data_IF_551858187894
#
_entry.id   IF_551858187894
#
_cell.length_a   1.000
_cell.length_b   1.000
_cell.length_c   1.000
_cell.angle_alpha   90.00
_cell.angle_beta   90.00
_cell.angle_gamma   90.00
#
_symmetry.space_group_name_H-M   'P 1'
#
loop_
_entity.id
_entity.type
_entity.pdbx_description
1 polymer ?
#
# COMPACT_ATOMS: atom_id res chain seq x y z
N UNK A 1 -8.07 2.74 -20.27
CA UNK A 1 -7.30 2.94 -18.96
C UNK A 1 -5.84 1.88 -19.01
N UNK A 2 -5.80 0.78 -19.82
CA UNK A 2 -4.75 0.28 -20.60
C UNK A 2 -3.59 1.30 -20.78
N UNK A 3 -4.09 1.44 -21.79
CA UNK A 3 -3.20 2.58 -22.60
C UNK A 3 -2.15 3.72 -21.18
N UNK A 4 -3.04 4.16 -20.88
CA UNK A 4 -2.16 4.76 -19.63
C UNK A 4 -1.09 4.28 -18.52
N UNK A 5 -1.55 3.19 -18.24
CA UNK A 5 -0.63 2.12 -17.56
C UNK A 5 -0.10 1.67 -18.18
N UNK A 6 0.48 1.19 -19.09
CA UNK A 6 1.44 1.08 -20.13
C UNK A 6 2.30 2.31 -20.78
N UNK A 7 2.10 3.23 -20.43
CA UNK A 7 2.20 4.66 -20.88
C UNK A 7 3.27 4.75 -19.56
N UNK A 8 2.80 5.17 -18.51
CA UNK A 8 3.32 5.20 -17.04
C UNK A 8 4.82 4.06 -17.11
N UNK A 9 4.47 2.68 -17.44
CA UNK A 9 5.59 1.33 -17.13
C UNK A 9 6.29 1.54 -18.50
N UNK A 10 6.11 1.88 -19.49
CA UNK A 10 7.11 1.11 -20.77
C UNK A 10 7.73 2.86 -21.73
N UNK A 11 7.09 4.25 -20.72
CA UNK A 11 7.54 5.26 -21.37
C UNK A 11 7.94 5.96 -20.44
N UNK A 12 7.53 6.36 -19.08
CA UNK A 12 7.35 7.49 -17.78
C UNK A 12 8.72 7.06 -17.16
N UNK A 13 8.47 5.77 -16.40
CA UNK A 13 9.38 4.85 -15.66
C UNK A 13 10.76 4.79 -16.27
N UNK A 14 10.90 3.93 -17.37
CA UNK A 14 12.32 3.71 -17.73
C UNK A 14 12.95 5.31 -17.89
N UNK A 15 12.23 6.16 -18.19
CA UNK A 15 12.67 7.68 -18.64
C UNK A 15 13.08 8.27 -17.08
N UNK A 16 12.41 8.12 -15.99
CA UNK A 16 13.15 9.21 -14.93
C UNK A 16 13.19 8.05 -13.70
N UNK A 17 13.34 6.92 -13.82
CA UNK A 17 13.94 6.30 -12.71
C UNK A 17 15.22 5.81 -12.78
N UNK A 18 15.73 5.93 -13.60
CA UNK A 18 17.89 6.44 -13.53
C UNK A 18 18.01 7.72 -12.75
N UNK A 19 17.01 9.19 -13.07
CA UNK A 19 16.80 10.27 -11.88
C UNK A 19 16.57 10.18 -10.95
N UNK A 20 15.76 9.27 -10.32
CA UNK A 20 15.71 9.25 -9.02
C UNK A 20 16.75 8.26 -8.33
N UNK A 21 16.58 7.27 -8.90
CA UNK A 21 18.36 6.41 -8.18
C UNK A 21 19.22 7.16 -8.56
N UNK A 22 19.73 8.37 -9.15
CA UNK A 22 20.94 9.05 -9.11
C UNK A 22 20.49 9.67 -7.77
N UNK A 23 19.19 10.14 -7.25
CA UNK A 23 18.96 11.32 -6.42
C UNK A 23 19.34 10.41 -4.85
N UNK A 24 18.79 9.34 -5.06
CA UNK A 24 18.62 8.16 -3.94
C UNK A 24 20.30 7.89 -3.48
N UNK A 25 21.09 7.56 -4.58
CA UNK A 25 22.53 7.12 -4.08
C UNK A 25 22.91 8.86 -3.86
N UNK A 26 22.94 9.85 -4.07
CA UNK A 26 23.35 10.54 -3.33
C UNK A 26 23.41 11.25 -2.13
N UNK A 27 22.70 10.50 -1.70
CA UNK A 27 22.04 10.80 -0.08
C UNK A 27 21.72 11.86 0.24
N UNK A 28 21.90 13.19 -0.87
CA UNK A 28 20.76 14.36 -0.43
C UNK A 28 19.46 14.18 -0.17
N UNK A 29 18.95 14.72 0.88
CA UNK A 29 17.66 15.17 0.94
C UNK A 29 17.06 16.57 1.04
N UNK A 30 16.41 16.44 -0.26
CA UNK A 30 15.85 17.74 -0.89
C UNK A 30 14.41 17.67 -1.30
N UNK A 31 13.55 18.16 -1.59
CA UNK A 31 12.33 18.18 -2.23
C UNK A 31 12.60 17.56 -4.05
N UNK A 32 12.08 16.12 -4.30
CA UNK A 32 12.22 15.96 -5.55
C UNK A 32 11.07 15.55 -6.27
N UNK A 33 10.27 16.30 -6.84
CA UNK A 33 9.18 16.24 -7.31
C UNK A 33 8.90 15.21 -8.63
N UNK A 34 9.97 14.57 -9.02
CA UNK A 34 10.36 13.48 -9.95
C UNK A 34 10.00 12.30 -9.49
N UNK A 35 11.04 12.09 -8.34
CA UNK A 35 10.97 11.04 -7.18
C UNK A 35 9.41 11.01 -6.46
N UNK A 36 8.57 11.70 -6.27
CA UNK A 36 7.16 11.68 -6.39
C UNK A 36 6.38 11.24 -6.87
N UNK A 37 6.33 11.49 -7.71
CA UNK A 37 5.75 10.98 -9.07
C UNK A 37 6.07 9.25 -9.84
N UNK A 38 7.79 9.04 -9.26
CA UNK A 38 7.84 7.96 -9.82
C UNK A 38 7.16 6.86 -8.45
N UNK A 39 7.16 7.49 -7.54
CA UNK A 39 6.29 6.61 -6.25
C UNK A 39 4.69 5.84 -7.01
N UNK A 40 4.29 7.03 -7.27
CA UNK A 40 2.73 7.12 -7.54
C UNK A 40 2.61 6.17 -9.02
N UNK A 41 3.71 6.28 -9.66
CA UNK A 41 3.56 5.90 -10.62
C UNK A 41 3.87 4.33 -10.56
N UNK A 42 4.74 3.96 -9.84
CA UNK A 42 5.00 2.41 -9.21
C UNK A 42 3.96 1.61 -8.74
N UNK A 43 3.08 2.77 -8.26
CA UNK A 43 1.91 2.13 -7.73
C UNK A 43 0.68 1.96 -8.54
N UNK A 44 0.38 2.60 -9.60
CA UNK A 44 -0.46 2.45 -10.54
C UNK A 44 0.24 1.70 -11.83
N UNK A 45 1.43 0.91 -11.75
CA UNK A 45 1.39 0.10 -12.56
C UNK A 45 2.01 -1.34 -11.69
N UNK A 46 1.59 -1.37 -10.38
CA UNK A 46 1.39 -2.54 -9.76
C UNK A 46 2.94 -3.61 -9.16
N UNK A 47 4.35 -2.09 -9.28
CA UNK A 47 5.19 -3.06 -9.40
C UNK A 47 5.42 -2.61 -7.50
N UNK A 48 4.82 -3.44 -6.99
CA UNK A 48 4.83 -3.19 -5.51
C UNK A 48 5.88 -2.71 -4.44
N UNK A 49 7.15 -3.91 -4.69
CA UNK A 49 8.11 -4.24 -4.00
C UNK A 49 8.69 -3.07 -3.73
N UNK A 50 9.09 -2.61 -5.55
CA UNK A 50 9.65 -1.24 -5.61
C UNK A 50 8.58 0.25 -4.82
N UNK A 51 7.60 0.40 -4.98
CA UNK A 51 6.85 1.68 -4.88
C UNK A 51 6.76 1.37 -3.25
N UNK A 52 6.75 0.37 -2.71
CA UNK A 52 6.60 0.21 -1.21
C UNK A 52 8.12 0.73 -0.75
N UNK A 53 9.11 0.10 -1.11
CA UNK A 53 10.30 0.58 -1.18
C UNK A 53 10.75 1.70 -1.06
N UNK A 54 9.92 2.84 -1.86
CA UNK A 54 10.73 3.93 -2.89
C UNK A 54 9.53 5.13 -1.24
N UNK A 55 8.01 4.39 -1.10
CA UNK A 55 7.15 5.15 -0.27
C UNK A 55 7.71 5.22 1.16
N UNK A 56 8.78 3.94 1.87
CA UNK A 56 9.45 3.97 2.89
C UNK A 56 10.11 5.48 2.92
N UNK A 57 10.83 5.28 1.76
CA UNK A 57 12.07 6.62 2.00
C UNK A 57 11.19 8.13 1.73
N UNK A 58 10.37 8.03 0.66
CA UNK A 58 9.68 9.18 0.80
C UNK A 58 9.36 9.70 1.86
N UNK A 59 8.41 9.02 2.71
CA UNK A 59 7.80 9.39 4.17
C UNK A 59 8.96 9.91 5.05
N UNK A 60 9.95 9.02 4.87
CA UNK A 60 11.17 9.34 5.74
C UNK A 60 12.01 10.53 5.53
N UNK A 61 11.85 11.12 4.48
CA UNK A 61 12.31 12.47 4.04
C UNK A 61 11.47 13.32 3.74
N UNK A 62 10.10 13.27 4.39
CA UNK A 62 8.90 13.95 4.24
C UNK A 62 8.91 14.70 3.01
N UNK A 63 8.99 13.88 1.89
CA UNK A 63 8.60 14.33 -0.12
C UNK A 63 7.40 14.67 0.63
N UNK A 64 6.49 15.52 -0.17
CA UNK A 64 5.47 16.54 -0.55
C UNK A 64 4.97 15.05 -1.91
N UNK A 65 3.76 14.78 -1.37
CA UNK A 65 3.30 14.40 -2.99
C UNK A 65 2.57 15.35 -4.50
N UNK A 66 2.22 14.77 -5.10
CA UNK A 66 2.40 15.71 -6.45
C UNK A 66 0.87 16.09 -6.02
N UNK A 67 0.85 17.55 -5.99
CA UNK A 67 -0.14 18.83 -6.00
C UNK A 67 -1.31 18.26 -6.29
N UNK A 68 -1.47 17.39 -7.58
CA UNK A 68 -2.84 16.99 -8.05
C UNK A 68 -3.58 15.53 -6.73
N UNK A 69 -2.34 15.28 -6.01
CA UNK A 69 -2.47 14.45 -4.98
C UNK A 69 -3.30 15.68 -3.96
N UNK A 70 -4.72 14.88 -3.23
CA UNK A 70 -5.09 15.47 -2.19
C UNK A 70 -4.59 15.03 -0.51
N UNK A 71 -4.27 14.08 -0.41
CA UNK A 71 -3.36 13.39 0.55
C UNK A 71 -1.60 13.18 0.33
N UNK A 72 -1.13 12.99 1.90
CA UNK A 72 0.35 12.80 2.00
C UNK A 72 0.67 11.14 1.79
N UNK A 73 1.83 11.02 1.38
CA UNK A 73 2.26 9.74 1.42
C UNK A 73 1.91 8.80 2.23
N UNK A 74 1.74 8.69 3.62
CA UNK A 74 1.34 7.47 4.41
C UNK A 74 -0.14 7.56 4.11
N UNK A 75 -1.11 8.55 3.99
CA UNK A 75 -2.32 8.38 3.65
C UNK A 75 -2.33 7.51 2.25
N UNK A 76 -2.15 8.24 0.91
CA UNK A 76 -1.93 7.84 0.00
C UNK A 76 -1.56 6.07 -0.14
N UNK A 77 -0.42 5.92 0.70
CA UNK A 77 -0.09 4.25 0.01
C UNK A 77 -1.09 3.45 1.18
N UNK A 78 -1.98 4.09 2.46
CA UNK A 78 -2.76 3.28 2.70
C UNK A 78 -3.57 3.14 1.99
N UNK A 79 -4.44 4.00 1.76
CA UNK A 79 -5.39 3.49 0.86
C UNK A 79 -5.56 2.92 -0.47
N UNK A 80 -4.43 3.26 -1.00
CA UNK A 80 -4.20 2.63 -2.26
C UNK A 80 -3.67 0.76 -2.04
N UNK A 81 -3.35 0.83 -0.92
CA UNK A 81 -2.43 -0.91 -0.30
C UNK A 81 -4.08 -1.60 0.12
N UNK A 82 -4.70 -0.91 0.79
CA UNK A 82 -5.78 -1.81 1.25
C UNK A 82 -7.05 -1.61 0.13
N UNK A 83 -6.93 -0.80 -0.75
CA UNK A 83 -8.03 -1.09 -2.19
C UNK A 83 -7.60 -2.24 -2.88
N UNK A 84 -5.77 -2.01 -3.29
CA UNK A 84 -5.73 -3.43 -3.85
C UNK A 84 -5.41 -4.62 -3.09
N UNK A 85 -5.52 -4.34 -2.03
CA UNK A 85 -5.88 -6.32 -0.85
C UNK A 85 -7.10 -6.30 -1.17
N UNK A 86 -8.00 -5.70 -1.06
CA UNK A 86 -9.43 -5.96 -1.06
C UNK A 86 -9.82 -6.39 -2.62
N UNK A 87 -9.25 -5.80 -3.69
CA UNK A 87 -9.47 -6.37 -5.15
C UNK A 87 -8.84 -7.73 -5.22
N UNK A 88 -7.67 -7.85 -5.03
CA UNK A 88 -6.90 -9.27 -4.72
C UNK A 88 -7.73 -10.50 -3.91
N UNK A 89 -8.02 -9.77 -2.31
CA UNK A 89 -8.76 -11.29 -1.28
C UNK A 89 -10.00 -11.55 -2.67
N UNK A 90 -10.85 -10.68 -3.03
CA UNK A 90 -11.85 -10.69 -3.74
C UNK A 90 -11.32 -11.85 -4.84
N UNK A 91 -10.57 -11.66 -5.40
CA UNK A 91 -10.26 -13.05 -6.53
C UNK A 91 -9.44 -14.01 -6.05
N UNK A 92 -9.78 -14.09 -4.56
CA UNK A 92 -9.16 -15.32 -4.04
C UNK A 92 -7.46 -15.29 -4.09
N UNK A 93 -6.90 -14.24 -4.65
CA UNK A 93 -5.47 -13.96 -4.54
C UNK A 93 -4.55 -14.02 -3.15
N UNK A 94 -3.29 -14.56 -3.03
CA UNK A 94 -2.94 -13.89 -1.57
C UNK A 94 -2.27 -12.68 -2.06
N UNK A 95 -2.81 -12.19 -0.43
CA UNK A 95 -2.22 -10.51 -0.62
C UNK A 95 -1.05 -9.99 0.56
N UNK A 96 -0.77 -11.12 0.34
CA UNK A 96 0.99 -11.73 1.17
C UNK A 96 1.92 -11.17 0.43
N UNK A 97 3.26 -10.49 0.58
CA UNK A 97 3.60 -10.27 1.64
C UNK A 97 3.05 -9.02 2.15
N UNK A 98 2.47 -7.84 1.13
CA UNK A 98 2.68 -6.94 1.05
C UNK A 98 1.34 -5.95 1.88
N UNK A 99 0.04 -6.91 2.21
CA UNK A 99 -0.55 -6.73 3.17
C UNK A 99 -0.18 -6.68 4.68
N UNK A 100 0.73 -7.13 5.09
CA UNK A 100 1.06 -7.61 6.50
C UNK A 100 2.09 -6.52 6.35
N UNK A 101 3.25 -6.22 5.50
CA UNK A 101 4.24 -5.71 5.83
C UNK A 101 3.24 -3.57 5.68
N UNK A 102 2.50 -3.51 5.05
CA UNK A 102 1.37 -2.03 5.16
C UNK A 102 0.85 -1.64 6.41
N UNK A 103 0.24 -3.11 6.97
CA UNK A 103 -0.47 -3.04 8.13
C UNK A 103 0.11 -2.82 9.16
N UNK A 104 1.32 -2.97 9.38
CA UNK A 104 2.26 -2.59 10.64
C UNK A 104 2.75 -1.64 10.33
N UNK A 105 2.99 -0.35 9.31
CA UNK A 105 3.15 0.51 9.30
C UNK A 105 2.28 1.64 9.61
N UNK A 106 0.72 0.95 8.98
CA UNK A 106 -0.38 1.93 9.48
C UNK A 106 -0.54 1.51 11.15
N UNK A 107 -0.79 0.67 11.68
CA UNK A 107 -1.12 0.20 12.70
C UNK A 107 0.12 0.82 13.81
N UNK A 108 1.19 0.78 13.58
CA UNK A 108 2.65 1.04 14.47
C UNK A 108 3.34 2.78 13.84
N UNK A 109 3.28 2.73 12.97
CA UNK A 109 4.44 4.22 12.51
C UNK A 109 3.68 5.17 12.08
N UNK A 110 2.90 5.01 11.00
CA UNK A 110 1.96 6.65 10.50
C UNK A 110 1.16 6.70 11.36
N UNK A 111 0.98 7.97 11.43
CA UNK A 111 0.23 9.14 11.82
C UNK A 111 -1.16 9.53 10.99
N UNK A 112 -2.16 8.45 11.12
CA UNK A 112 -3.05 8.20 9.54
C UNK A 112 -4.33 9.21 10.64
N UNK A 113 -5.42 9.46 10.09
CA UNK A 113 -6.70 10.04 10.36
C UNK A 113 -7.43 8.41 10.77
N UNK A 114 -7.91 8.34 12.39
CA UNK A 114 -8.74 7.02 12.56
C UNK A 114 -9.66 6.26 11.49
N UNK A 115 -10.33 7.10 11.31
CA UNK A 115 -10.67 6.32 10.06
C UNK A 115 -10.17 5.36 8.82
N UNK A 116 -8.98 5.93 8.29
CA UNK A 116 -8.05 4.96 7.59
C UNK A 116 -7.34 4.04 8.34
N UNK A 117 -6.79 4.35 9.47
CA UNK A 117 -6.42 2.97 10.41
C UNK A 117 -7.63 1.52 10.86
N UNK A 118 -8.75 2.71 11.25
CA UNK A 118 -9.86 1.63 11.23
C UNK A 118 -10.33 1.26 9.84
N UNK A 119 -9.96 1.39 9.13
CA UNK A 119 -10.92 0.47 7.73
C UNK A 119 -10.02 -0.98 7.25
N UNK A 120 -8.55 -0.64 7.86
CA UNK A 120 -7.46 -1.80 7.94
C UNK A 120 -7.42 -2.46 8.81
N UNK A 121 -7.58 -2.13 9.63
CA UNK A 121 -7.97 -2.88 10.92
C UNK A 121 -9.22 -4.16 11.20
N UNK A 122 -10.03 -3.48 10.73
CA UNK A 122 -11.80 -3.97 9.87
C UNK A 122 -11.06 -5.59 8.89
N UNK A 123 -10.68 -5.01 8.12
CA UNK A 123 -10.02 -5.65 7.07
C UNK A 123 -9.28 -6.58 7.15
N UNK A 124 -8.41 -6.52 8.17
CA UNK A 124 -7.30 -7.77 9.07
C UNK A 124 -8.19 -8.31 9.38
N UNK A 125 -9.23 -8.28 10.45
CA UNK A 125 -9.68 -9.27 10.99
C UNK A 125 -10.87 -9.67 10.49
N UNK A 126 -11.64 -9.62 9.24
CA UNK A 126 -11.87 -9.86 8.11
C UNK A 126 -11.79 -11.78 7.53
N UNK A 127 -10.25 -10.95 7.13
CA UNK A 127 -9.17 -12.02 6.39
C UNK A 127 -9.13 -13.21 7.16
N UNK A 128 -8.88 -12.49 8.36
CA UNK A 128 -8.73 -13.95 9.49
C UNK A 128 -10.02 -15.16 9.72
N UNK A 129 -11.16 -13.87 9.08
CA UNK A 129 -12.11 -14.67 9.14
C UNK A 129 -12.51 -15.69 7.84
N UNK A 130 -11.93 -15.46 7.12
CA UNK A 130 -12.46 -15.96 5.32
C UNK A 130 -12.16 -17.66 5.51
N UNK A 131 -12.83 -18.03 5.09
CA UNK A 131 -13.29 -19.96 4.83
C UNK A 131 -12.91 -20.04 3.72
N UNK A 132 -12.91 -21.41 3.20
CA UNK A 132 -11.99 -21.86 1.91
C UNK A 132 -13.23 -21.36 0.85
N UNK A 133 -14.52 -21.20 0.99
CA UNK A 133 -15.27 -20.75 -0.04
C UNK A 133 -15.14 -19.10 -0.19
N UNK A 134 -14.27 -18.26 0.39
CA UNK A 134 -13.95 -16.96 0.36
C UNK A 134 -15.03 -16.28 1.03
N UNK A 135 -16.00 -16.86 2.13
CA UNK A 135 -16.72 -16.36 2.98
C UNK A 135 -15.91 -15.49 4.16
N UNK A 136 -16.43 -14.54 4.65
CA UNK A 136 -15.79 -14.03 5.96
C UNK A 136 -16.93 -13.84 7.16
N UNK A 137 -16.53 -14.95 7.53
CA UNK A 137 -17.57 -15.33 8.34
C UNK A 137 -17.13 -15.80 9.25
N UNK A 138 -17.19 -15.58 10.62
CA UNK A 138 -16.98 -16.16 12.45
C UNK A 138 -17.50 -17.90 12.28
N UNK A 139 -18.46 -17.89 11.89
CA UNK A 139 -19.28 -19.50 11.74
C UNK A 139 -18.41 -20.52 10.42
N UNK A 140 -17.57 -20.11 9.85
CA UNK A 140 -16.92 -20.71 8.62
C UNK A 140 -15.26 -20.93 9.36
N UNK A 141 -15.72 -20.62 10.30
CA UNK A 141 -13.68 -20.62 11.37
C UNK A 141 -14.07 -21.65 12.20
N UNK A 142 -13.08 -22.93 12.53
CA UNK A 142 -13.19 -23.66 14.24
C UNK A 142 -11.92 -23.51 14.76
N UNK A 143 -11.23 -22.50 14.62
CA UNK A 143 -10.16 -22.11 15.63
C UNK A 143 -10.37 -21.12 16.15
N UNK A 144 -10.52 -21.50 17.42
CA UNK A 144 -10.40 -20.21 18.92
C UNK A 144 -9.38 -19.02 18.69
N UNK A 145 -8.12 -19.53 18.42
CA UNK A 145 -7.25 -18.58 18.61
C UNK A 145 -7.45 -17.61 17.22
N UNK A 146 -7.66 -18.00 16.01
CA UNK A 146 -8.07 -17.13 14.93
C UNK A 146 -9.40 -16.17 15.33
N UNK A 147 -10.17 -17.09 15.89
CA UNK A 147 -11.74 -16.25 16.17
C UNK A 147 -11.17 -15.14 17.76
N UNK A 148 -10.43 -15.26 18.26
CA UNK A 148 -10.11 -14.45 19.43
C UNK A 148 -8.97 -12.89 18.78
N UNK A 149 -8.28 -13.56 17.82
CA UNK A 149 -7.27 -12.65 17.11
C UNK A 149 -8.10 -11.72 15.92
N UNK A 150 -9.17 -11.93 15.31
CA UNK A 150 -10.22 -11.35 14.93
C UNK A 150 -11.12 -10.64 15.76
N UNK A 151 -11.44 -10.96 16.79
CA UNK A 151 -12.33 -10.21 17.46
C UNK A 151 -11.52 -9.08 17.90
N UNK A 152 -10.28 -9.05 18.80
CA UNK A 152 -8.76 -7.91 19.01
C UNK A 152 -8.41 -7.01 17.54
N UNK A 153 -9.38 -7.13 16.34
CA UNK A 153 -9.02 -6.81 15.20
C UNK A 153 -10.66 -5.84 14.75
N UNK A 154 -11.33 -5.46 15.29
CA UNK A 154 -12.70 -5.37 15.17
C UNK A 154 -13.60 -4.57 16.24
#
# INVERSE_FOLDING_TARGET
IADRIEFKRDVLLPRWVPTVEAYLESKQVYANPVFAWCVIWLFDVGELDQALEWADIAISQQQATPDQLRSNFPTFVADTMLAWAQESAGRGESIEPYFSRTFERVAGVWRLHEQVTAKWYKFAGLELLRNEDGQQTAAGVDDIETLEKADHLL
#
